data_IF_046564154294
#
_entry.id   IF_046564154294
#
_cell.length_a   1.000
_cell.length_b   1.000
_cell.length_c   1.000
_cell.angle_alpha   90.00
_cell.angle_beta   90.00
_cell.angle_gamma   90.00
#
_symmetry.space_group_name_H-M   'P 1'
#
loop_
_entity.id
_entity.type
_entity.pdbx_description
1 polymer ?
#
# COMPACT_ATOMS: atom_id res chain seq x y z
N UNK A 1 -8.36 -32.59 42.34
CA UNK A 1 -9.19 -32.26 41.58
C UNK A 1 -9.12 -31.26 40.67
N UNK A 2 -8.34 -31.23 38.97
CA UNK A 2 -7.73 -30.38 38.48
C UNK A 2 -8.88 -29.59 38.05
N UNK A 3 -8.66 -28.07 38.29
CA UNK A 3 -9.69 -26.96 37.64
C UNK A 3 -9.14 -26.45 36.26
N UNK A 4 -9.16 -27.16 34.92
CA UNK A 4 -8.65 -26.79 33.59
C UNK A 4 -9.35 -25.10 33.23
N UNK A 5 -9.00 -24.37 33.80
CA UNK A 5 -9.87 -22.77 33.73
C UNK A 5 -9.20 -22.91 32.07
N UNK A 6 -9.92 -22.72 31.37
CA UNK A 6 -9.41 -22.42 29.86
C UNK A 6 -10.00 -20.89 29.77
N UNK A 7 -8.23 -20.35 29.66
CA UNK A 7 -8.00 -19.21 29.87
C UNK A 7 -8.44 -19.07 27.79
N UNK A 8 -9.99 -18.51 27.83
CA UNK A 8 -10.19 -18.26 26.67
C UNK A 8 -9.59 -16.64 26.09
N UNK A 9 -8.77 -16.76 24.90
CA UNK A 9 -7.72 -15.53 24.69
C UNK A 9 -8.99 -14.94 23.80
N UNK A 10 -9.17 -13.82 24.48
CA UNK A 10 -10.13 -12.65 23.77
C UNK A 10 -9.23 -12.23 22.81
N UNK A 11 -8.94 -12.70 21.56
CA UNK A 11 -8.71 -12.38 20.08
C UNK A 11 -9.27 -10.79 20.01
N UNK A 12 -8.66 -10.20 20.42
CA UNK A 12 -8.37 -8.27 19.93
C UNK A 12 -9.27 -8.80 18.70
N UNK A 13 -10.60 -8.06 18.47
CA UNK A 13 -10.89 -8.22 16.96
C UNK A 13 -10.84 -6.87 16.35
N UNK A 14 -9.37 -6.80 15.99
CA UNK A 14 -8.55 -6.11 15.59
C UNK A 14 -9.28 -5.39 14.46
N UNK A 15 -10.14 -4.47 13.93
CA UNK A 15 -10.07 -3.57 12.67
C UNK A 15 -9.29 -4.03 11.92
N UNK A 16 -8.54 -4.58 10.44
CA UNK A 16 -7.25 -4.18 9.98
C UNK A 16 -8.05 -2.77 9.14
N UNK A 17 -7.07 -2.17 9.34
CA UNK A 17 -7.41 -0.73 8.76
C UNK A 17 -5.93 -0.83 7.53
N UNK A 18 -6.37 0.13 6.82
CA UNK A 18 -5.05 0.12 5.22
C UNK A 18 -5.82 1.37 4.41
N UNK A 19 -4.71 2.23 3.98
CA UNK A 19 -4.66 3.29 3.06
C UNK A 19 -5.45 2.47 1.71
N UNK A 20 -6.26 3.39 1.10
CA UNK A 20 -6.95 3.44 -0.06
C UNK A 20 -6.22 4.69 -0.80
N UNK A 21 -6.56 4.75 -2.39
CA UNK A 21 -6.17 5.91 -3.22
C UNK A 21 -7.50 6.60 -3.77
N UNK A 22 -7.66 7.73 -3.92
CA UNK A 22 -8.52 8.30 -4.50
C UNK A 22 -8.16 7.97 -5.91
N UNK A 23 -9.38 8.47 -6.95
CA UNK A 23 -8.73 7.98 -8.32
C UNK A 23 -7.69 9.33 -9.15
N UNK A 24 -7.95 10.37 -8.38
CA UNK A 24 -6.88 11.53 -8.45
C UNK A 24 -5.73 10.97 -7.90
N UNK A 25 -5.60 10.32 -7.35
CA UNK A 25 -3.42 9.30 -6.84
C UNK A 25 -3.57 10.18 -5.34
N UNK A 26 -4.14 10.36 -4.68
CA UNK A 26 -3.99 11.26 -3.69
C UNK A 26 -4.49 10.23 -2.00
N UNK A 27 -3.71 9.79 -1.35
CA UNK A 27 -3.95 8.19 -0.46
C UNK A 27 -4.70 9.25 0.43
N UNK A 28 -5.76 8.00 0.93
CA UNK A 28 -6.92 8.43 1.70
C UNK A 28 -6.18 8.55 3.57
N UNK A 29 -6.83 8.71 4.28
CA UNK A 29 -6.52 8.53 5.68
C UNK A 29 -6.76 6.49 5.97
N UNK A 30 -5.96 6.45 6.60
CA UNK A 30 -6.47 4.77 7.47
C UNK A 30 -7.98 4.33 7.45
N UNK A 31 -8.24 3.44 6.41
CA UNK A 31 -9.71 3.00 6.48
C UNK A 31 -9.97 1.79 6.96
N UNK A 32 -11.45 0.92 7.54
CA UNK A 32 -11.48 0.01 7.84
C UNK A 32 -11.27 -1.36 6.54
N UNK A 33 -10.29 -2.07 6.54
CA UNK A 33 -9.65 -3.35 5.17
C UNK A 33 -11.16 -4.30 5.90
N UNK A 34 -12.43 -4.20 6.41
CA UNK A 34 -13.07 -5.45 6.39
C UNK A 34 -13.66 -5.93 4.88
N UNK A 35 -14.30 -6.70 4.62
CA UNK A 35 -14.84 -7.25 3.59
C UNK A 35 -16.00 -6.43 2.87
N UNK A 36 -16.59 -5.82 3.26
CA UNK A 36 -17.94 -4.54 3.70
C UNK A 36 -16.44 -3.63 3.15
N UNK A 37 -15.95 -3.11 3.81
CA UNK A 37 -15.40 -1.99 3.36
C UNK A 37 -14.54 -1.69 2.30
N UNK A 38 -13.83 -2.97 1.89
CA UNK A 38 -12.77 -3.26 0.75
C UNK A 38 -13.92 -2.79 -0.39
N UNK A 39 -15.26 -3.97 -0.76
CA UNK A 39 -15.74 -3.93 -1.65
C UNK A 39 -16.96 -2.06 -2.38
N UNK A 40 -17.01 -1.45 -1.07
CA UNK A 40 -17.73 -0.11 -1.05
C UNK A 40 -16.45 0.98 -1.33
N UNK A 41 -15.30 0.62 -0.83
CA UNK A 41 -14.00 2.00 -1.57
C UNK A 41 -13.82 1.51 -3.11
N UNK A 42 -13.66 0.46 -3.26
CA UNK A 42 -13.30 0.02 -4.11
C UNK A 42 -14.56 0.12 -5.26
N UNK A 43 -15.80 0.01 -5.34
CA UNK A 43 -17.14 -0.01 -6.02
C UNK A 43 -17.03 1.75 -6.17
N UNK A 44 -16.72 2.51 -5.14
CA UNK A 44 -16.41 3.86 -5.76
C UNK A 44 -15.28 4.89 -6.27
N UNK A 45 -14.85 4.00 -6.57
CA UNK A 45 -13.36 3.74 -7.54
C UNK A 45 -12.12 4.23 -6.51
N UNK A 46 -11.92 4.00 -5.49
CA UNK A 46 -10.87 3.67 -4.73
C UNK A 46 -9.78 3.03 -5.64
N UNK A 47 -8.28 3.08 -5.24
CA UNK A 47 -7.76 1.64 -5.54
C UNK A 47 -6.69 1.43 -4.47
N UNK A 48 -6.59 -0.05 -4.60
CA UNK A 48 -5.50 -0.35 -3.06
C UNK A 48 -3.63 -0.17 -3.34
N UNK A 49 -3.53 -0.17 -4.84
CA UNK A 49 -2.31 0.58 -5.36
C UNK A 49 -1.97 1.76 -5.35
N UNK A 50 -0.88 2.83 -5.18
CA UNK A 50 -0.65 3.83 -5.41
C UNK A 50 -0.51 4.06 -7.00
N UNK A 51 -0.56 4.95 -7.87
CA UNK A 51 -1.05 5.45 -8.98
C UNK A 51 0.71 4.96 -9.42
N UNK A 52 1.42 4.10 -9.96
CA UNK A 52 2.58 3.73 -10.79
C UNK A 52 2.67 5.11 -11.14
N UNK A 53 3.53 5.89 -10.61
CA UNK A 53 4.59 6.88 -11.33
C UNK A 53 5.70 6.19 -11.19
N UNK A 54 5.85 6.15 -12.70
CA UNK A 54 7.33 5.58 -13.27
C UNK A 54 8.14 6.79 -12.95
N UNK A 55 9.29 6.33 -12.16
CA UNK A 55 10.35 7.65 -11.93
C UNK A 55 11.48 7.32 -13.54
N UNK A 56 11.25 7.85 -14.33
CA UNK A 56 12.26 7.90 -15.84
C UNK A 56 13.84 8.88 -15.26
N UNK A 57 14.76 7.92 -16.00
CA UNK A 57 15.93 8.58 -15.70
C UNK A 57 15.76 9.24 -17.09
N UNK A 58 15.59 11.02 -17.15
CA UNK A 58 16.07 11.71 -18.35
C UNK A 58 17.12 11.37 -19.21
N UNK A 59 18.34 10.90 -18.59
CA UNK A 59 19.78 10.83 -19.35
C UNK A 59 19.24 9.03 -20.26
N UNK A 60 18.70 8.02 -19.66
CA UNK A 60 19.33 6.78 -20.50
C UNK A 60 17.62 6.48 -20.40
N UNK A 61 16.42 6.86 -20.62
CA UNK A 61 14.98 6.75 -20.83
C UNK A 61 14.51 5.45 -19.95
N UNK A 62 15.58 4.78 -19.02
CA UNK A 62 14.96 3.69 -17.47
C UNK A 62 14.01 4.15 -16.96
N UNK A 63 12.69 3.07 -16.93
CA UNK A 63 11.97 3.43 -15.85
C UNK A 63 12.06 2.95 -14.72
N UNK A 64 11.61 3.26 -13.62
CA UNK A 64 11.76 2.94 -11.92
C UNK A 64 10.63 2.87 -11.84
N UNK A 65 9.94 1.98 -10.77
CA UNK A 65 9.06 2.01 -9.55
C UNK A 65 9.45 3.07 -8.58
N UNK A 66 10.42 3.62 -7.96
CA UNK A 66 10.55 4.07 -6.90
C UNK A 66 11.58 5.15 -7.28
N UNK A 67 11.17 6.31 -6.63
CA UNK A 67 12.41 7.34 -6.55
C UNK A 67 13.91 7.28 -6.37
N UNK A 68 14.02 6.30 -5.08
CA UNK A 68 15.02 5.60 -4.48
C UNK A 68 15.68 5.12 -5.61
N UNK A 69 15.40 4.23 -6.14
CA UNK A 69 15.79 3.51 -7.40
C UNK A 69 16.21 4.24 -8.58
N UNK A 70 15.91 5.42 -8.83
CA UNK A 70 16.32 6.32 -9.87
C UNK A 70 17.20 6.98 -9.36
N UNK A 71 17.08 7.29 -8.00
CA UNK A 71 18.39 8.31 -7.57
C UNK A 71 19.85 7.43 -7.50
N UNK A 72 19.33 6.34 -6.74
CA UNK A 72 20.90 5.59 -6.91
C UNK A 72 21.30 4.88 -8.48
N UNK A 73 20.61 5.06 -9.57
CA UNK A 73 20.54 5.07 -10.72
C UNK A 73 20.80 6.01 -11.40
N UNK A 74 20.99 7.35 -11.16
CA UNK A 74 21.25 8.81 -11.45
C UNK A 74 22.74 8.78 -11.27
N UNK A 75 23.35 8.36 -10.49
CA UNK A 75 24.80 8.26 -9.84
C UNK A 75 25.78 7.38 -11.09
N UNK A 76 25.09 5.93 -11.24
CA UNK A 76 25.50 5.05 -12.12
C UNK A 76 25.58 4.98 -13.99
N UNK A 77 24.78 6.34 -14.11
CA UNK A 77 23.49 6.59 -14.92
C UNK A 77 25.08 6.57 -16.27
N UNK A 78 25.48 5.92 -17.06
CA UNK A 78 26.40 5.78 -18.08
C UNK A 78 26.15 5.64 -19.49
N UNK A 79 25.12 7.13 -19.71
CA UNK A 79 24.88 6.98 -21.41
C UNK A 79 25.76 6.53 -22.35
N UNK A 80 25.49 5.23 -22.98
CA UNK A 80 26.06 5.47 -24.07
C UNK A 80 25.87 6.05 -25.45
#
# INVERSE_FOLDING_TARGET
MVERTSRVKFIANGVKKRIYYHPDGSPTKPLPADSYSLRHYLAKGFTLEPPKRSFVCENCGKEFDFAIALGGHKRGCNKK
#
